data_IF_410053957310
#
_entry.id   IF_410053957310
#
_cell.length_a   1.000
_cell.length_b   1.000
_cell.length_c   1.000
_cell.angle_alpha   90.00
_cell.angle_beta   90.00
_cell.angle_gamma   90.00
#
_symmetry.space_group_name_H-M   'P 1'
#
loop_
_entity.id
_entity.type
_entity.pdbx_description
1 polymer ?
#
# COMPACT_ATOMS: atom_id res chain seq x y z
N UNK A 1 10.55 -15.73 8.82
CA UNK A 1 10.59 -16.40 9.98
C UNK A 1 10.42 -17.85 10.00
N UNK A 2 11.21 -19.42 10.64
CA UNK A 2 11.48 -20.07 10.06
C UNK A 2 9.81 -20.70 11.21
N UNK A 3 9.76 -22.11 10.64
CA UNK A 3 8.66 -22.30 11.42
C UNK A 3 9.31 -22.94 12.89
N UNK A 4 9.95 -23.63 13.46
CA UNK A 4 10.93 -23.44 14.33
C UNK A 4 10.87 -22.09 15.17
N UNK A 5 10.78 -21.10 14.74
CA UNK A 5 11.09 -19.78 15.77
C UNK A 5 9.47 -19.41 15.99
N UNK A 6 8.87 -19.77 14.92
CA UNK A 6 7.50 -19.23 15.44
C UNK A 6 6.83 -20.45 16.36
N UNK A 7 7.17 -21.15 16.20
CA UNK A 7 6.78 -22.47 17.65
C UNK A 7 7.33 -21.44 18.67
N UNK A 8 8.80 -22.15 18.57
CA UNK A 8 9.27 -21.16 20.22
C UNK A 8 8.49 -20.11 20.83
N UNK A 9 8.57 -18.96 19.78
CA UNK A 9 7.92 -17.70 20.30
C UNK A 9 6.33 -17.95 20.85
N UNK A 10 5.88 -18.73 20.00
CA UNK A 10 4.01 -19.19 20.18
C UNK A 10 4.26 -19.95 21.25
N UNK A 11 5.40 -20.54 22.01
CA UNK A 11 5.40 -21.37 22.97
C UNK A 11 4.46 -22.86 22.54
N UNK A 12 4.64 -22.97 21.69
CA UNK A 12 4.13 -24.18 21.05
C UNK A 12 5.08 -25.25 20.33
N UNK A 13 4.41 -26.54 20.34
CA UNK A 13 5.58 -27.92 19.82
C UNK A 13 5.77 -27.20 18.19
N UNK A 14 6.89 -27.60 18.19
CA UNK A 14 7.49 -27.20 16.18
C UNK A 14 6.43 -28.33 15.55
N UNK A 15 6.36 -30.19 16.14
CA UNK A 15 5.56 -30.76 15.08
C UNK A 15 3.78 -30.28 15.01
N UNK A 16 3.33 -29.45 16.58
CA UNK A 16 2.06 -29.02 16.50
C UNK A 16 2.01 -28.32 15.22
N UNK A 17 2.67 -27.50 15.25
CA UNK A 17 2.62 -26.17 14.00
C UNK A 17 2.64 -26.98 12.74
N UNK A 18 3.88 -27.65 12.57
CA UNK A 18 3.40 -28.55 11.21
C UNK A 18 2.33 -29.61 11.10
N UNK A 19 1.76 -29.77 12.03
CA UNK A 19 0.22 -30.68 11.96
C UNK A 19 -0.84 -29.80 11.69
N UNK A 20 -1.00 -28.97 12.06
CA UNK A 20 -1.79 -27.42 11.47
C UNK A 20 -1.67 -26.80 10.60
N UNK A 21 -0.41 -26.81 10.04
CA UNK A 21 -0.17 -25.87 8.71
C UNK A 21 -0.43 -27.03 7.20
N UNK A 22 -1.04 -28.58 7.81
CA UNK A 22 -0.70 -29.78 6.96
C UNK A 22 -2.41 -30.33 7.28
N UNK A 23 -3.20 -29.54 7.98
CA UNK A 23 -4.66 -29.52 8.57
C UNK A 23 -4.55 -31.08 8.98
N UNK A 24 -3.54 -31.81 9.71
CA UNK A 24 -3.99 -32.78 10.34
C UNK A 24 -4.29 -32.45 11.65
N UNK A 25 -3.89 -31.53 12.44
CA UNK A 25 -4.65 -30.98 14.09
C UNK A 25 -5.78 -29.96 14.02
N UNK A 26 -6.39 -30.37 14.69
CA UNK A 26 -7.42 -28.98 14.57
C UNK A 26 -6.80 -27.47 16.07
N UNK A 27 -6.33 -26.50 15.65
CA UNK A 27 -5.99 -25.72 16.50
C UNK A 27 -7.02 -25.48 16.96
N UNK A 28 -6.81 -24.74 18.44
CA UNK A 28 -7.74 -23.67 19.42
C UNK A 28 -7.58 -22.17 19.31
N UNK A 29 -8.65 -21.86 19.75
CA UNK A 29 -8.75 -20.04 19.18
C UNK A 29 -7.27 -19.57 20.23
N UNK A 30 -7.37 -20.13 21.47
CA UNK A 30 -6.31 -19.45 22.40
C UNK A 30 -5.01 -19.81 21.79
N UNK A 31 -4.55 -21.39 20.80
CA UNK A 31 -3.32 -21.38 20.07
C UNK A 31 -3.25 -20.29 18.66
N UNK A 32 -4.36 -20.25 18.15
CA UNK A 32 -4.24 -18.74 17.04
C UNK A 32 -4.08 -17.69 17.35
N UNK A 33 -4.50 -17.09 18.56
CA UNK A 33 -3.76 -15.66 19.60
C UNK A 33 -2.50 -15.65 19.11
N UNK A 34 -1.85 -16.55 20.34
CA UNK A 34 -0.66 -17.07 20.34
C UNK A 34 0.10 -16.44 18.91
N UNK A 35 -0.18 -17.45 17.85
CA UNK A 35 0.23 -17.22 16.61
C UNK A 35 0.40 -16.09 16.48
N UNK A 36 -0.77 -15.62 15.81
CA UNK A 36 -1.51 -14.09 15.65
C UNK A 36 -0.33 -12.97 16.48
N UNK A 37 -0.40 -13.06 17.55
CA UNK A 37 0.60 -12.15 18.48
C UNK A 37 2.27 -12.32 18.05
N UNK A 38 2.66 -13.55 17.66
CA UNK A 38 3.96 -13.67 17.32
C UNK A 38 4.39 -13.44 15.97
N UNK A 39 3.20 -13.62 15.19
CA UNK A 39 3.21 -12.79 13.72
C UNK A 39 2.82 -11.13 13.19
N UNK A 40 2.71 -10.92 14.35
CA UNK A 40 2.44 -9.54 14.61
C UNK A 40 1.12 -9.00 13.80
N UNK A 41 0.27 -9.70 14.20
CA UNK A 41 -1.07 -9.78 12.90
C UNK A 41 -2.19 -9.45 14.50
N UNK A 42 -3.51 -9.36 13.98
CA UNK A 42 -4.75 -9.66 14.40
C UNK A 42 -5.33 -11.09 13.98
N UNK A 43 -5.89 -11.25 15.07
CA UNK A 43 -7.14 -12.82 14.65
C UNK A 43 -7.86 -13.12 13.79
N UNK A 44 -8.25 -11.52 13.26
CA UNK A 44 -9.46 -11.45 11.91
C UNK A 44 -7.95 -11.52 11.08
N UNK A 45 -6.75 -11.34 11.01
CA UNK A 45 -6.35 -11.20 9.72
C UNK A 45 -5.84 -13.11 9.51
N UNK A 46 -5.18 -13.22 11.01
CA UNK A 46 -5.01 -14.90 10.56
C UNK A 46 -6.05 -15.38 10.40
N UNK A 47 -6.98 -15.27 10.10
CA UNK A 47 -8.58 -15.82 9.73
C UNK A 47 -9.04 -15.76 8.48
N UNK A 48 -8.76 -14.63 7.79
CA UNK A 48 -9.13 -14.03 6.65
C UNK A 48 -9.27 -15.18 5.51
N UNK A 49 -10.32 -14.71 4.90
CA UNK A 49 -10.92 -16.13 3.73
C UNK A 49 -10.18 -15.76 2.60
N UNK A 50 -9.53 -14.35 2.34
CA UNK A 50 -8.83 -13.94 1.13
C UNK A 50 -7.10 -14.63 1.04
N UNK A 51 -6.64 -14.97 1.96
CA UNK A 51 -6.13 -16.03 1.78
C UNK A 51 -5.59 -17.78 1.17
N UNK A 52 -7.03 -17.89 1.15
CA UNK A 52 -7.44 -19.10 0.73
C UNK A 52 -7.96 -19.11 -1.29
N UNK A 53 -7.63 -17.50 -1.35
CA UNK A 53 -7.39 -17.81 -2.98
C UNK A 53 -6.47 -18.86 -3.47
N UNK A 54 -6.78 -19.66 -4.00
CA UNK A 54 -5.45 -20.66 -4.78
C UNK A 54 -4.61 -20.21 -6.17
N UNK A 55 -4.56 -19.05 -6.04
CA UNK A 55 -4.49 -17.55 -7.38
C UNK A 55 -3.12 -17.52 -7.09
N UNK A 56 -2.21 -17.74 -5.99
CA UNK A 56 -1.02 -17.08 -5.57
C UNK A 56 0.74 -17.28 -6.64
N UNK A 57 -0.17 -17.32 -8.16
CA UNK A 57 0.46 -17.04 -9.45
C UNK A 57 -0.16 -16.33 -10.15
N UNK A 58 0.07 -15.39 -10.15
CA UNK A 58 -0.23 -13.91 -11.06
C UNK A 58 0.12 -14.67 -12.60
N UNK A 59 -1.21 -15.13 -13.29
CA UNK A 59 -1.50 -15.32 -14.76
C UNK A 59 -0.43 -14.26 -15.37
N UNK A 60 -0.02 -14.66 -16.65
CA UNK A 60 0.64 -13.74 -17.77
C UNK A 60 -0.20 -12.76 -18.03
N UNK A 61 -1.60 -12.86 -18.04
CA UNK A 61 -2.78 -12.28 -18.59
C UNK A 61 -2.75 -10.35 -17.95
N UNK A 62 -2.38 -11.10 -16.17
CA UNK A 62 -2.64 -9.90 -15.39
C UNK A 62 -1.88 -8.96 -15.57
N UNK A 63 -0.52 -8.90 -16.35
CA UNK A 63 1.10 -8.28 -16.71
C UNK A 63 0.41 -7.67 -18.22
N UNK A 64 -0.76 -8.09 -18.88
CA UNK A 64 -0.57 -7.71 -20.26
C UNK A 64 -1.11 -6.05 -20.57
N UNK A 65 -1.66 -5.25 -19.21
CA UNK A 65 -0.75 -4.12 -19.75
C UNK A 65 0.19 -3.64 -19.43
N UNK A 66 1.12 -2.83 -19.90
CA UNK A 66 2.20 -2.85 -19.93
C UNK A 66 2.23 -1.61 -18.24
N UNK A 67 3.41 -2.26 -17.91
CA UNK A 67 3.62 -0.70 -16.28
C UNK A 67 3.38 0.49 -16.84
N UNK A 68 4.31 0.81 -17.82
CA UNK A 68 4.01 2.39 -17.89
C UNK A 68 2.66 2.91 -18.04
N UNK A 69 1.52 1.80 -18.12
CA UNK A 69 0.04 2.51 -18.20
C UNK A 69 -0.43 2.03 -16.90
N UNK A 70 0.33 1.81 -15.79
CA UNK A 70 -0.19 0.84 -14.86
C UNK A 70 0.42 1.84 -13.83
N UNK A 71 1.65 2.46 -13.49
CA UNK A 71 2.41 3.55 -12.47
C UNK A 71 2.22 4.70 -13.16
N UNK A 72 1.56 5.21 -12.46
CA UNK A 72 1.35 6.97 -12.68
C UNK A 72 2.22 7.66 -11.05
N UNK A 73 2.64 8.98 -11.47
CA UNK A 73 3.21 9.56 -10.67
C UNK A 73 3.32 11.34 -10.59
N UNK A 74 2.61 12.04 -9.49
CA UNK A 74 2.97 13.20 -9.97
C UNK A 74 4.22 13.75 -8.78
N UNK A 75 4.59 14.94 -8.97
CA UNK A 75 5.55 16.02 -8.16
C UNK A 75 4.83 16.92 -7.89
N UNK A 76 4.35 17.41 -7.15
CA UNK A 76 4.19 19.05 -6.34
C UNK A 76 5.46 19.75 -5.46
N UNK A 77 6.43 20.30 -6.21
CA UNK A 77 8.02 21.17 -5.84
C UNK A 77 7.11 21.73 -4.65
N UNK A 78 6.10 22.88 -5.00
CA UNK A 78 6.26 23.95 -4.04
C UNK A 78 5.77 22.91 -2.28
N UNK A 79 4.57 22.28 -2.66
CA UNK A 79 3.97 21.77 -1.66
C UNK A 79 4.66 20.61 -1.03
N UNK A 80 6.23 20.33 -2.10
CA UNK A 80 7.02 19.43 -1.29
C UNK A 80 6.05 17.81 -1.39
N UNK A 81 5.75 17.82 -2.24
CA UNK A 81 4.76 16.32 -2.26
C UNK A 81 4.78 15.17 -3.24
N UNK A 82 4.88 14.20 -3.09
CA UNK A 82 4.73 12.93 -4.39
C UNK A 82 3.74 12.16 -4.10
N UNK A 83 2.94 11.77 -5.13
CA UNK A 83 1.63 11.25 -5.11
C UNK A 83 2.09 10.15 -6.38
N UNK A 84 1.41 8.60 -5.71
CA UNK A 84 2.01 7.76 -7.32
C UNK A 84 0.78 6.73 -6.87
N UNK A 85 0.18 5.98 -7.78
CA UNK A 85 -0.58 4.93 -8.34
C UNK A 85 -0.32 4.08 -8.86
N UNK A 86 -0.59 2.30 -8.34
CA UNK A 86 -0.12 1.40 -9.23
C UNK A 86 -1.53 0.49 -9.42
N UNK A 87 -1.50 0.65 -10.97
CA UNK A 87 -3.13 -0.18 -11.07
C UNK A 87 -2.62 -1.81 -11.42
N UNK A 88 -3.50 -2.67 -10.44
CA UNK A 88 -2.92 -3.78 -11.25
C UNK A 88 -2.04 -5.04 -10.34
N UNK A 89 -1.76 -5.71 -11.50
CA UNK A 89 -0.33 -6.43 -10.74
C UNK A 89 0.71 -5.58 -11.03
N UNK A 90 1.29 -6.04 -9.25
CA UNK A 90 2.91 -5.15 -9.37
C UNK A 90 4.00 -6.68 -9.31
N UNK A 91 4.65 -6.69 -10.51
CA UNK A 91 6.18 -7.59 -10.65
C UNK A 91 7.31 -6.96 -9.62
N UNK A 92 8.16 -8.14 -9.33
CA UNK A 92 9.55 -7.64 -8.78
C UNK A 92 10.20 -6.66 -9.45
N UNK A 93 10.08 -6.96 -10.58
CA UNK A 93 10.82 -6.12 -11.42
C UNK A 93 10.20 -4.77 -12.04
N UNK A 94 9.18 -4.46 -11.88
CA UNK A 94 8.17 -3.44 -11.71
C UNK A 94 8.65 -2.66 -10.24
N UNK A 95 8.25 -3.15 -9.40
CA UNK A 95 8.54 -2.75 -8.01
C UNK A 95 10.38 -2.13 -7.65
N UNK A 96 11.12 -2.84 -8.35
CA UNK A 96 12.59 -2.04 -8.52
C UNK A 96 12.30 -0.55 -9.25
N UNK A 97 12.18 -0.59 -10.91
CA UNK A 97 11.81 0.18 -11.24
C UNK A 97 10.81 1.22 -10.84
N UNK A 98 9.72 1.64 -10.17
CA UNK A 98 9.45 1.82 -9.19
C UNK A 98 9.57 3.03 -8.26
N UNK A 99 10.29 1.83 -7.48
CA UNK A 99 11.21 2.70 -6.62
C UNK A 99 12.45 3.32 -6.67
N UNK A 100 13.01 3.25 -8.14
CA UNK A 100 14.47 3.87 -8.74
C UNK A 100 13.59 5.25 -8.96
N UNK A 101 12.81 5.41 -9.91
CA UNK A 101 11.66 6.59 -10.52
C UNK A 101 11.04 7.19 -9.14
N UNK A 102 10.77 6.66 -8.10
CA UNK A 102 10.38 7.59 -6.76
C UNK A 102 11.44 8.02 -5.80
N UNK A 103 12.64 7.27 -5.45
CA UNK A 103 14.09 7.39 -5.11
C UNK A 103 14.70 8.47 -5.79
N UNK A 104 14.72 8.78 -7.12
CA UNK A 104 14.84 9.33 -8.04
C UNK A 104 14.38 10.89 -7.86
N UNK A 105 12.89 10.70 -7.75
CA UNK A 105 12.30 11.80 -7.33
C UNK A 105 12.82 12.80 -6.14
N UNK A 106 12.89 11.51 -5.36
CA UNK A 106 12.67 12.15 -3.71
C UNK A 106 14.36 12.43 -3.62
N UNK A 107 15.66 12.34 -4.16
CA UNK A 107 16.68 13.12 -3.73
C UNK A 107 16.90 14.29 -4.63
N UNK A 108 15.81 15.21 -5.23
CA UNK A 108 15.75 16.38 -5.58
C UNK A 108 15.22 17.12 -4.14
N UNK A 109 14.87 16.90 -3.39
CA UNK A 109 14.43 16.95 -1.98
C UNK A 109 15.68 16.89 -1.01
N UNK A 110 15.43 17.88 0.14
CA UNK A 110 16.14 17.90 1.53
C UNK A 110 15.71 16.37 2.16
N UNK A 111 16.30 16.02 3.12
CA UNK A 111 15.81 14.90 3.67
C UNK A 111 14.90 15.12 4.94
N UNK A 112 13.92 14.41 5.04
CA UNK A 112 13.05 14.84 6.16
C UNK A 112 11.97 16.18 5.71
N UNK A 113 11.65 16.09 4.64
CA UNK A 113 10.84 17.32 4.30
C UNK A 113 9.76 17.13 3.36
N UNK A 114 9.69 15.85 2.75
CA UNK A 114 8.90 15.44 1.49
C UNK A 114 7.60 14.87 2.29
N UNK A 115 6.33 14.96 1.60
CA UNK A 115 5.12 13.81 1.77
C UNK A 115 4.89 13.30 1.01
N UNK A 116 4.25 11.59 1.36
CA UNK A 116 4.00 10.96 0.39
C UNK A 116 2.67 10.43 0.95
N UNK A 117 2.06 10.27 -0.55
CA UNK A 117 0.38 10.08 -0.92
C UNK A 117 0.85 8.46 -1.96
N UNK A 118 0.32 7.33 -1.84
CA UNK A 118 -0.14 6.10 -2.39
C UNK A 118 -1.30 5.85 -2.79
N UNK A 119 -1.85 5.22 -3.64
CA UNK A 119 -3.07 5.00 -3.96
C UNK A 119 -2.70 3.71 -4.75
N UNK A 120 -3.41 2.53 -3.70
CA UNK A 120 -3.26 0.83 -4.01
C UNK A 120 -4.92 0.68 -4.51
N UNK A 121 -5.87 1.63 -4.59
CA UNK A 121 -7.56 0.86 -4.42
C UNK A 121 -7.33 0.60 -5.43
N UNK A 122 -6.50 0.43 -7.10
CA UNK A 122 -6.77 -0.04 -7.96
C UNK A 122 -5.89 -1.10 -7.94
N UNK A 123 -5.01 -1.62 -7.34
CA UNK A 123 -4.51 -2.76 -7.35
C UNK A 123 -5.61 -3.93 -7.04
N UNK A 124 -5.74 -4.21 -8.35
CA UNK A 124 -7.19 -5.19 -8.81
C UNK A 124 -6.69 -5.68 -9.94
N UNK A 125 -7.46 -7.53 -9.73
CA UNK A 125 -7.46 -8.38 -10.75
C UNK A 125 -8.79 -9.03 -10.45
N UNK A 126 -9.30 -8.61 -12.16
CA UNK A 126 -10.92 -9.63 -12.15
C UNK A 126 -11.89 -8.36 -11.16
N UNK A 127 -11.41 -7.71 -10.92
CA UNK A 127 -12.83 -6.94 -9.92
C UNK A 127 -12.73 -7.13 -8.00
N UNK A 128 -11.00 -8.38 -7.97
CA UNK A 128 -10.75 -8.31 -6.86
C UNK A 128 -9.55 -7.91 -6.46
N UNK A 129 -10.10 -7.30 -4.85
CA UNK A 129 -8.43 -6.54 -4.53
C UNK A 129 -7.41 -7.82 -4.77
N UNK A 130 -6.10 -7.69 -4.67
CA UNK A 130 -5.07 -8.04 -4.83
C UNK A 130 -3.95 -7.66 -4.05
N UNK A 131 -2.74 -8.50 -3.56
CA UNK A 131 -2.15 -7.56 -2.09
C UNK A 131 -0.35 -8.30 -2.94
N UNK A 132 0.72 -7.74 -2.02
CA UNK A 132 1.89 -7.93 -2.63
C UNK A 132 2.48 -9.16 -2.41
N UNK A 133 2.65 -10.08 -3.37
CA UNK A 133 3.61 -11.08 -3.75
C UNK A 133 4.54 -10.89 -2.85
N UNK A 134 5.45 -12.23 -2.24
CA UNK A 134 6.79 -12.23 -1.48
C UNK A 134 7.75 -11.28 -2.08
N UNK A 135 7.45 -11.80 -3.17
CA UNK A 135 8.90 -11.15 -4.01
C UNK A 135 8.82 -9.41 -4.02
N UNK A 136 7.76 -8.76 -4.40
CA UNK A 136 7.16 -7.55 -3.91
C UNK A 136 7.28 -6.65 -2.73
N UNK A 137 7.10 -7.61 -1.88
CA UNK A 137 6.99 -7.21 -0.40
C UNK A 137 8.69 -7.13 -0.17
N UNK A 138 9.50 -7.86 -0.33
CA UNK A 138 10.63 -7.65 -0.13
C UNK A 138 11.84 -6.58 -0.72
N UNK A 139 10.97 -6.34 -1.75
CA UNK A 139 11.81 -5.39 -2.41
C UNK A 139 11.13 -3.87 -1.92
N UNK A 140 9.25 -3.60 -1.67
CA UNK A 140 8.80 -2.68 -0.89
C UNK A 140 9.42 -2.32 0.38
N UNK A 141 10.43 -3.33 1.13
CA UNK A 141 10.84 -3.18 2.32
C UNK A 141 11.96 -2.69 2.40
N UNK A 142 12.58 -2.81 0.89
CA UNK A 142 14.09 -1.65 0.59
C UNK A 142 14.14 -0.64 0.46
N UNK A 143 12.55 -0.42 -0.37
CA UNK A 143 12.49 1.07 -0.85
C UNK A 143 12.27 1.58 0.06
N UNK A 144 11.36 1.26 0.82
CA UNK A 144 10.75 1.84 2.24
C UNK A 144 11.84 2.26 2.81
N UNK A 145 12.69 1.25 3.34
CA UNK A 145 14.28 1.84 4.15
C UNK A 145 14.67 3.31 3.76
N UNK A 146 15.09 3.44 2.36
CA UNK A 146 15.69 4.72 1.20
C UNK A 146 14.73 5.20 1.69
N UNK A 147 13.31 5.17 1.39
CA UNK A 147 12.54 6.66 1.80
C UNK A 147 12.17 7.47 2.77
N UNK A 148 12.44 6.52 3.82
CA UNK A 148 12.42 7.07 5.25
C UNK A 148 13.24 8.22 5.86
N UNK A 149 14.42 8.26 4.78
CA UNK A 149 15.53 9.27 4.88
C UNK A 149 14.37 10.49 4.18
N UNK A 150 13.81 10.43 3.22
CA UNK A 150 13.40 11.28 2.81
C UNK A 150 11.81 12.34 2.59
N UNK A 151 10.74 11.42 3.65
CA UNK A 151 9.64 11.27 3.65
C UNK A 151 9.54 11.45 5.43
N UNK A 152 8.58 12.56 5.62
CA UNK A 152 8.41 12.84 7.14
C UNK A 152 7.22 12.47 7.65
N UNK A 153 5.91 12.34 6.47
CA UNK A 153 4.90 11.88 6.36
C UNK A 153 4.38 11.01 5.19
N UNK A 154 4.00 9.64 5.53
CA UNK A 154 3.12 8.67 3.82
C UNK A 154 2.04 8.64 5.01
N UNK A 155 1.37 8.38 3.86
CA UNK A 155 -0.65 8.09 3.47
C UNK A 155 -0.58 6.95 2.60
N UNK A 156 -1.43 6.47 2.95
CA UNK A 156 -1.45 4.72 1.77
C UNK A 156 -2.95 4.83 1.74
N UNK A 157 -3.59 4.56 0.46
CA UNK A 157 -5.16 3.90 0.58
C UNK A 157 -4.73 2.54 -0.03
N UNK A 158 -5.49 1.53 0.86
CA UNK A 158 -5.44 0.15 0.45
C UNK A 158 -6.96 -0.04 0.18
N UNK A 159 -6.69 -1.38 -1.26
CA UNK A 159 -7.97 -1.60 -1.37
C UNK A 159 -9.09 -2.59 -0.48
N UNK A 160 -8.34 -3.11 0.51
CA UNK A 160 -8.94 -3.91 1.55
C UNK A 160 -8.15 -3.78 2.34
N UNK A 161 -9.09 -4.61 3.55
CA UNK A 161 -8.28 -4.52 5.04
C UNK A 161 -6.74 -6.00 5.08
N UNK A 162 -7.13 -6.56 4.35
CA UNK A 162 -6.17 -7.54 4.67
C UNK A 162 -4.78 -7.08 3.60
N UNK A 163 -4.59 -5.85 2.45
CA UNK A 163 -3.77 -4.90 2.35
C UNK A 163 -3.12 -3.89 3.27
N UNK A 164 -3.96 -3.36 4.30
CA UNK A 164 -3.81 -3.02 5.28
C UNK A 164 -2.98 -2.84 6.11
N UNK A 165 -3.12 -4.65 6.21
CA UNK A 165 -2.80 -5.74 7.75
C UNK A 165 -1.24 -5.73 6.82
N UNK A 166 -0.92 -6.10 5.83
CA UNK A 166 0.23 -7.15 5.42
C UNK A 166 1.08 -5.82 5.05
N UNK A 167 0.61 -4.57 4.78
CA UNK A 167 1.57 -3.02 4.50
C UNK A 167 2.12 -2.69 5.81
N UNK A 168 1.18 -2.81 6.74
CA UNK A 168 1.27 -2.56 8.35
C UNK A 168 2.89 -2.97 8.78
N UNK A 169 2.96 -4.73 8.68
CA UNK A 169 3.78 -5.77 8.48
C UNK A 169 5.18 -5.01 7.87
N UNK A 170 4.76 -4.26 6.99
CA UNK A 170 5.71 -4.28 5.48
C UNK A 170 6.81 -3.10 6.39
N UNK A 171 5.96 -2.03 6.78
CA UNK A 171 6.42 -0.84 7.15
C UNK A 171 6.81 -0.83 8.93
N UNK A 172 6.74 -2.10 9.47
CA UNK A 172 7.32 -2.31 10.58
C UNK A 172 8.83 -2.73 10.56
N UNK A 173 9.02 -3.70 9.08
CA UNK A 173 9.83 -3.90 8.97
C UNK A 173 10.96 -3.11 8.15
N UNK A 174 10.52 -2.19 7.53
CA UNK A 174 11.44 -0.98 6.72
C UNK A 174 11.59 -0.12 7.94
N UNK A 175 11.32 -0.08 9.25
CA UNK A 175 11.28 0.99 9.62
C UNK A 175 10.66 2.14 9.18
N UNK A 176 9.41 2.30 8.52
CA UNK A 176 8.69 3.33 8.20
C UNK A 176 7.33 3.77 8.65
N UNK A 177 7.28 2.43 9.60
CA UNK A 177 5.70 2.48 10.77
C UNK A 177 5.54 3.54 11.23
N UNK A 178 5.83 4.66 11.76
CA UNK A 178 5.76 5.63 12.97
C UNK A 178 5.07 6.87 11.48
N UNK A 179 5.96 6.95 10.49
CA UNK A 179 5.54 7.81 9.21
C UNK A 179 4.55 7.30 8.41
N UNK A 180 4.37 6.06 8.52
CA UNK A 180 3.32 5.63 7.27
C UNK A 180 1.76 5.25 8.29
N UNK A 181 0.75 5.97 7.63
CA UNK A 181 -0.67 5.74 7.89
C UNK A 181 -1.04 4.84 6.15
N UNK A 182 -1.37 3.67 6.92
CA UNK A 182 -2.31 2.96 6.05
C UNK A 182 -3.99 3.00 6.47
N UNK A 183 -4.95 3.29 5.23
CA UNK A 183 -6.09 3.92 5.32
C UNK A 183 -6.99 2.91 4.45
N UNK A 184 -8.00 2.21 5.16
CA UNK A 184 -9.23 1.47 4.31
C UNK A 184 -10.30 1.78 4.89
N UNK A 185 -11.40 1.96 4.25
CA UNK A 185 -12.75 2.02 3.75
C UNK A 185 -13.82 2.94 2.70
N UNK A 186 -14.30 3.59 2.90
CA UNK A 186 -15.34 3.81 1.90
C UNK A 186 -14.15 5.33 1.44
N UNK A 187 -13.62 5.28 -0.24
CA UNK A 187 -12.76 6.32 -0.84
C UNK A 187 -13.10 7.49 -0.43
N UNK A 188 -14.28 8.25 -0.28
CA UNK A 188 -14.29 9.49 0.04
C UNK A 188 -13.75 9.62 1.81
N UNK A 189 -13.71 8.70 2.49
CA UNK A 189 -13.45 8.72 3.96
C UNK A 189 -11.78 8.82 3.78
N UNK A 190 -11.58 8.28 3.09
CA UNK A 190 -10.52 7.66 2.69
C UNK A 190 -9.11 8.73 2.37
N UNK A 191 -9.77 9.55 1.11
CA UNK A 191 -9.34 10.60 0.81
C UNK A 191 -9.47 11.53 1.97
N UNK A 192 -10.63 11.85 2.53
CA UNK A 192 -10.43 12.72 3.36
C UNK A 192 -9.65 13.35 4.78
N UNK A 193 -8.64 11.64 5.09
CA UNK A 193 -8.28 11.39 5.99
C UNK A 193 -6.88 11.77 5.27
N UNK A 194 -6.33 11.05 4.35
CA UNK A 194 -5.22 11.46 3.77
C UNK A 194 -5.05 12.84 3.67
N UNK A 195 -5.67 13.33 3.05
CA UNK A 195 -5.57 15.10 2.99
C UNK A 195 -5.70 15.46 4.21
N UNK A 196 -6.02 15.42 5.24
CA UNK A 196 -6.18 15.84 7.02
C UNK A 196 -4.50 15.26 7.61
N UNK A 197 -3.81 13.91 7.26
CA UNK A 197 -3.02 13.56 7.18
C UNK A 197 -1.70 14.70 6.74
N UNK A 198 -1.96 14.90 5.76
CA UNK A 198 -0.84 15.26 4.60
C UNK A 198 -0.84 16.66 4.53
N UNK A 199 -1.94 17.16 5.26
CA UNK A 199 -2.08 18.73 5.10
C UNK A 199 -1.85 19.53 3.90
N UNK A 200 -2.21 19.11 2.57
CA UNK A 200 -2.22 19.62 1.17
C UNK A 200 -3.43 20.22 0.46
N UNK A 201 -3.51 21.19 0.16
CA UNK A 201 -5.03 21.80 -1.20
C UNK A 201 -4.38 20.68 -2.17
N UNK A 202 -5.52 19.81 -2.19
CA UNK A 202 -5.85 19.23 -3.51
C UNK A 202 -5.47 20.40 -4.73
N UNK A 203 -4.28 20.53 -5.54
CA UNK A 203 -4.24 21.66 -6.35
C UNK A 203 -4.94 20.74 -7.32
N UNK A 204 -5.34 21.27 -8.94
CA UNK A 204 -5.46 20.84 -10.17
C UNK A 204 -5.03 19.98 -10.67
N UNK A 205 -3.81 19.22 -10.17
CA UNK A 205 -2.84 18.43 -11.10
C UNK A 205 -3.17 17.31 -10.00
N UNK A 206 -3.16 17.14 -8.57
CA UNK A 206 -3.59 16.01 -7.31
C UNK A 206 -5.03 15.64 -7.85
N UNK A 207 -6.00 16.55 -8.53
CA UNK A 207 -7.31 15.59 -8.65
C UNK A 207 -7.59 15.17 -9.56
N UNK A 208 -6.67 14.92 -10.44
CA UNK A 208 -6.83 13.92 -12.08
C UNK A 208 -6.51 12.48 -11.62
N UNK A 209 -5.82 12.32 -10.54
CA UNK A 209 -5.64 10.93 -9.76
C UNK A 209 -6.63 10.38 -9.57
N UNK A 210 -7.57 11.31 -8.22
CA UNK A 210 -8.30 10.83 -7.01
C UNK A 210 -9.35 10.70 -6.84
N UNK A 211 -10.01 11.27 -8.10
CA UNK A 211 -11.45 11.27 -8.61
C UNK A 211 -11.78 10.22 -9.45
N UNK A 212 -12.11 9.18 -9.44
CA UNK A 212 -13.18 8.34 -10.38
C UNK A 212 -14.53 8.28 -10.58
N UNK A 213 -15.19 9.81 -9.85
CA UNK A 213 -16.32 9.87 -10.51
C UNK A 213 -16.59 11.69 -10.81
N UNK A 214 -16.96 11.99 -11.94
CA UNK A 214 -17.77 12.59 -12.24
C UNK A 214 -16.48 13.87 -12.88
N UNK A 215 -16.96 13.38 -14.54
CA UNK A 215 -16.15 14.97 -15.36
C UNK A 215 -16.91 16.29 -15.10
N UNK A 216 -17.66 16.17 -14.36
CA UNK A 216 -18.57 17.06 -13.68
C UNK A 216 -17.79 18.15 -12.83
N UNK A 217 -17.13 17.72 -11.88
CA UNK A 217 -16.26 17.99 -10.89
C UNK A 217 -14.95 18.87 -11.79
N UNK A 218 -14.10 18.14 -12.69
CA UNK A 218 -13.27 18.59 -13.38
C UNK A 218 -13.92 19.86 -14.30
N UNK A 219 -14.92 20.05 -15.04
CA UNK A 219 -15.85 21.24 -15.63
C UNK A 219 -15.95 22.07 -14.19
N UNK A 220 -16.41 21.84 -13.62
CA UNK A 220 -16.48 23.18 -11.95
C UNK A 220 -15.29 23.39 -11.55
N UNK A 221 -14.47 22.95 -11.43
CA UNK A 221 -12.82 23.61 -11.06
C UNK A 221 -12.37 24.22 -12.15
N UNK A 222 -12.66 23.67 -13.77
CA UNK A 222 -12.05 24.12 -14.44
C UNK A 222 -12.89 25.88 -14.78
N UNK A 223 -14.14 26.00 -14.51
CA UNK A 223 -14.93 27.10 -14.49
C UNK A 223 -14.58 28.35 -13.79
N UNK A 224 -14.13 27.82 -12.06
CA UNK A 224 -13.97 28.26 -10.79
C UNK A 224 -12.64 29.19 -11.66
N UNK A 225 -11.52 28.58 -12.22
CA UNK A 225 -10.11 28.93 -12.68
C UNK A 225 -10.44 29.91 -14.20
N UNK A 226 -10.83 29.92 -14.91
CA UNK A 226 -11.58 30.66 -15.97
C UNK A 226 -12.19 32.64 -15.44
N UNK A 227 -12.52 32.17 -14.08
CA UNK A 227 -13.47 33.56 -14.05
C UNK A 227 -12.44 34.28 -13.02
N UNK A 228 -11.09 33.84 -12.73
CA UNK A 228 -10.23 34.09 -11.75
C UNK A 228 -9.37 34.74 -12.81
N UNK A 229 -9.43 34.21 -13.91
CA UNK A 229 -8.48 34.67 -15.41
C UNK A 229 -9.02 35.60 -16.13
N UNK A 230 -10.19 36.41 -15.43
CA UNK A 230 -10.98 37.81 -15.95
C UNK A 230 -10.55 38.63 -15.19
N UNK A 231 -10.01 38.35 -14.41
CA UNK A 231 -9.69 39.83 -13.11
C UNK A 231 -8.50 39.89 -12.26
N UNK A 232 -7.70 40.12 -14.13
CA UNK A 232 -6.23 40.57 -13.89
C UNK A 232 -5.94 41.00 -15.39
#
# INVERSE_FOLDING_TARGET
MSQGILAYRAGLDRTYISGVERGERNISLHNIERIAIELNITVPYLCSDERFYSEAAYLRKDFEIPFSKRFVYNVDYENKIIAWQVNGVLSGQETESLGKTILSVLSHFRKGEVRAFVDHREMMVNGEPIVYSPDVAEKAIKIQERMTEYCDQVAVLCNSQYMMNQLNQITQKSGAFHKTNHLFGKDHEMIDQAHRLLNFAFNTYTYIFFCKSSFILVCIIQSFYRDHSLLS
#
